data_IF_496944060908
#
_entry.id   IF_496944060908
#
_cell.length_a   1.000
_cell.length_b   1.000
_cell.length_c   1.000
_cell.angle_alpha   90.00
_cell.angle_beta   90.00
_cell.angle_gamma   90.00
#
_symmetry.space_group_name_H-M   'P 1'
#
loop_
_entity.id
_entity.type
_entity.pdbx_description
1 polymer ?
#
# COMPACT_ATOMS: atom_id res chain seq x y z
N UNK A 1 13.56 -14.25 -13.49
CA UNK A 1 12.89 -12.87 -12.72
C UNK A 1 12.62 -12.31 -13.87
N UNK A 2 11.74 -11.40 -13.52
CA UNK A 2 11.18 -10.43 -14.72
C UNK A 2 12.15 -9.10 -14.16
N UNK A 3 12.61 -8.50 -15.23
CA UNK A 3 13.45 -7.10 -14.98
C UNK A 3 12.13 -5.85 -14.16
N UNK A 4 12.71 -4.93 -13.45
CA UNK A 4 11.74 -4.02 -12.73
C UNK A 4 11.17 -3.28 -13.52
N UNK A 5 11.86 -3.24 -15.15
CA UNK A 5 11.32 -2.49 -16.64
C UNK A 5 10.20 -3.64 -17.03
N UNK A 6 10.58 -4.67 -17.05
CA UNK A 6 9.09 -5.61 -17.31
C UNK A 6 8.58 -5.48 -16.85
N UNK A 7 8.11 -5.81 -15.08
CA UNK A 7 7.64 -5.41 -14.08
C UNK A 7 6.76 -4.25 -14.28
N UNK A 8 7.59 -3.48 -14.34
CA UNK A 8 6.90 -1.89 -14.53
C UNK A 8 5.77 -2.05 -16.11
N UNK A 9 5.94 -2.45 -17.27
CA UNK A 9 5.51 -2.82 -18.25
C UNK A 9 4.42 -3.81 -18.22
N UNK A 10 3.77 -4.04 -16.71
CA UNK A 10 2.42 -4.95 -16.77
C UNK A 10 1.09 -4.06 -16.07
N UNK A 11 1.92 -2.19 -16.50
CA UNK A 11 0.79 -1.30 -15.89
C UNK A 11 0.51 -0.74 -17.26
N UNK A 12 1.06 -1.29 -18.38
CA UNK A 12 0.44 -0.42 -19.81
C UNK A 12 -0.72 -0.41 -20.10
N UNK A 13 -1.57 0.49 -20.47
CA UNK A 13 -2.87 0.64 -21.01
C UNK A 13 -3.56 2.14 -20.14
N UNK A 14 -4.40 2.01 -20.27
CA UNK A 14 -5.41 3.51 -19.69
C UNK A 14 -6.06 3.01 -18.14
N UNK A 15 -5.94 3.38 -17.64
CA UNK A 15 -6.47 3.44 -16.34
C UNK A 15 -7.23 4.41 -15.79
N UNK A 16 -8.88 4.29 -15.68
CA UNK A 16 -9.77 5.29 -15.07
C UNK A 16 -10.23 4.57 -13.72
N UNK A 17 -10.31 6.25 -13.07
CA UNK A 17 -10.57 5.77 -11.82
C UNK A 17 -11.02 7.40 -11.14
N UNK A 18 -10.72 7.05 -10.01
CA UNK A 18 -10.24 9.00 -9.24
C UNK A 18 -9.18 8.57 -8.38
N UNK A 19 -8.88 10.13 -7.99
CA UNK A 19 -7.87 10.48 -6.37
C UNK A 19 -8.55 10.96 -5.61
N UNK A 20 -9.12 9.49 -4.46
CA UNK A 20 -9.92 10.33 -3.47
C UNK A 20 -8.84 10.48 -1.93
N UNK A 21 -9.10 11.68 -1.95
CA UNK A 21 -7.97 12.49 -0.77
C UNK A 21 -9.11 12.02 0.74
N UNK A 22 -8.48 11.67 1.69
CA UNK A 22 -9.05 11.27 3.34
C UNK A 22 -8.58 11.70 4.16
N UNK A 23 -9.17 12.06 5.71
CA UNK A 23 -8.67 12.86 6.32
C UNK A 23 -8.01 11.57 7.09
N UNK A 24 -6.98 12.21 8.08
CA UNK A 24 -6.69 10.88 8.83
C UNK A 24 -7.41 9.97 9.88
N UNK A 25 -8.21 10.23 10.21
CA UNK A 25 -9.62 9.75 10.50
C UNK A 25 -10.36 8.81 9.64
N UNK A 26 -10.07 9.05 8.10
CA UNK A 26 -11.19 8.01 6.94
C UNK A 26 -12.53 8.99 6.88
N UNK A 27 -12.29 9.85 6.78
CA UNK A 27 -13.59 11.36 6.56
C UNK A 27 -12.84 11.64 5.13
N UNK A 28 -13.95 11.15 4.07
CA UNK A 28 -14.19 11.72 2.58
C UNK A 28 -13.47 13.28 2.65
N UNK A 29 -12.54 13.58 2.04
CA UNK A 29 -12.42 15.17 1.82
C UNK A 29 -13.19 15.59 0.16
N UNK A 30 -12.45 14.92 -0.63
CA UNK A 30 -12.24 15.10 -2.05
C UNK A 30 -12.32 13.75 -2.96
N UNK A 31 -13.13 13.53 -4.01
CA UNK A 31 -12.73 12.97 -5.29
C UNK A 31 -12.76 13.67 -6.80
N UNK A 32 -11.50 13.76 -6.87
CA UNK A 32 -11.21 13.68 -8.75
C UNK A 32 -11.32 12.97 -9.58
N UNK A 33 -12.07 13.08 -10.28
CA UNK A 33 -12.06 11.73 -11.38
C UNK A 33 -10.68 12.11 -12.08
N UNK A 34 -9.97 10.98 -12.56
CA UNK A 34 -8.58 10.94 -13.01
C UNK A 34 -8.43 9.68 -14.88
N UNK A 35 -7.57 9.73 -15.49
CA UNK A 35 -7.67 9.07 -16.23
C UNK A 35 -6.39 8.63 -16.15
N UNK A 36 -4.94 7.58 -16.34
CA UNK A 36 -3.80 7.75 -15.73
C UNK A 36 -3.51 6.74 -16.98
N UNK A 37 -2.97 7.12 -18.27
CA UNK A 37 -2.38 6.26 -19.34
C UNK A 37 -0.74 6.25 -19.25
N UNK A 38 -0.43 4.28 -19.56
CA UNK A 38 0.75 3.84 -19.49
C UNK A 38 1.36 3.90 -21.20
N UNK A 39 2.07 4.56 -21.98
CA UNK A 39 2.15 3.83 -23.21
C UNK A 39 3.83 3.63 -23.77
N UNK A 40 3.95 2.37 -24.13
CA UNK A 40 5.53 1.90 -24.57
C UNK A 40 5.40 2.38 -25.63
N UNK A 41 6.73 3.21 -26.00
CA UNK A 41 7.26 3.70 -27.16
C UNK A 41 8.86 3.01 -27.23
N UNK A 42 9.13 3.00 -28.21
CA UNK A 42 10.67 2.67 -29.11
C UNK A 42 10.55 1.32 -28.68
N UNK A 43 9.89 0.27 -28.90
CA UNK A 43 9.65 -1.05 -28.61
C UNK A 43 9.80 -1.03 -27.38
N UNK A 44 9.08 -0.50 -26.48
CA UNK A 44 8.86 -0.26 -25.13
C UNK A 44 9.84 0.05 -23.93
N UNK A 45 10.94 0.74 -24.61
CA UNK A 45 12.16 1.09 -23.93
C UNK A 45 11.84 2.41 -23.40
N UNK A 46 11.20 3.12 -23.48
CA UNK A 46 10.16 4.50 -23.00
C UNK A 46 9.19 4.45 -22.65
N UNK A 47 9.06 4.84 -21.46
CA UNK A 47 7.20 4.58 -20.96
C UNK A 47 6.80 6.38 -20.68
N UNK A 48 5.56 6.51 -21.52
CA UNK A 48 4.80 7.57 -21.91
C UNK A 48 4.00 7.47 -20.69
N UNK A 49 3.97 7.98 -19.65
CA UNK A 49 2.68 8.37 -18.62
C UNK A 49 2.30 9.81 -18.75
N UNK A 50 0.38 10.12 -18.90
CA UNK A 50 -0.15 10.47 -18.77
C UNK A 50 -1.02 10.79 -17.58
N UNK A 51 -1.33 11.54 -16.61
CA UNK A 51 -2.49 11.43 -15.68
C UNK A 51 -2.53 12.90 -15.74
N UNK A 52 -4.17 12.47 -16.24
CA UNK A 52 -5.02 13.57 -16.18
C UNK A 52 -6.37 13.39 -15.21
N UNK A 53 -6.53 14.84 -14.62
CA UNK A 53 -7.23 14.92 -13.64
C UNK A 53 -8.20 16.12 -13.64
N UNK A 54 -9.52 15.69 -13.38
CA UNK A 54 -10.91 16.50 -13.78
C UNK A 54 -10.48 17.89 -13.05
N UNK A 55 -10.35 19.04 -14.21
CA UNK A 55 -10.17 20.53 -12.69
C UNK A 55 -8.53 20.56 -13.08
N UNK A 56 -7.76 19.80 -13.16
CA UNK A 56 -6.35 19.93 -13.16
C UNK A 56 -5.38 19.89 -14.56
N UNK A 57 -4.48 20.56 -15.12
CA UNK A 57 -3.40 20.64 -16.17
C UNK A 57 -2.97 19.13 -16.20
N UNK A 58 -2.59 18.48 -17.18
CA UNK A 58 -2.24 17.49 -17.52
C UNK A 58 -0.84 17.22 -17.31
N UNK A 59 -0.10 15.95 -16.38
CA UNK A 59 1.03 15.77 -16.12
C UNK A 59 1.69 14.42 -16.83
N UNK A 60 2.20 15.11 -17.90
CA UNK A 60 2.98 13.75 -18.78
C UNK A 60 4.57 14.02 -18.05
N UNK A 61 4.77 12.91 -18.42
CA UNK A 61 5.86 12.13 -17.68
C UNK A 61 6.50 11.12 -18.88
N UNK A 62 7.71 11.18 -19.55
CA UNK A 62 8.55 10.45 -20.57
C UNK A 62 9.93 9.83 -19.54
N UNK A 63 10.19 8.68 -19.56
CA UNK A 63 11.18 8.16 -18.94
C UNK A 63 11.82 6.46 -19.09
N UNK A 64 13.16 6.55 -19.26
CA UNK A 64 13.57 5.14 -19.80
C UNK A 64 14.22 4.81 -18.47
N UNK A 65 13.95 4.53 -17.82
CA UNK A 65 15.10 4.26 -16.88
C UNK A 65 13.66 4.46 -15.69
N UNK A 66 14.32 3.92 -14.22
CA UNK A 66 13.37 3.75 -12.90
C UNK A 66 14.26 4.58 -11.83
N UNK A 67 13.34 5.28 -11.15
CA UNK A 67 14.20 6.07 -10.04
C UNK A 67 14.36 4.82 -8.62
N UNK A 68 15.63 5.35 -8.12
CA UNK A 68 16.03 4.43 -6.74
C UNK A 68 14.85 4.52 -5.87
N UNK A 69 13.97 5.23 -5.59
CA UNK A 69 12.61 5.24 -4.90
C UNK A 69 11.98 4.08 -5.40
N UNK A 70 11.81 3.48 -6.25
CA UNK A 70 10.31 2.82 -6.65
C UNK A 70 11.10 1.11 -7.07
N UNK A 71 10.30 0.36 -6.78
CA UNK A 71 10.54 -0.91 -6.81
C UNK A 71 9.06 -1.78 -7.67
N UNK A 72 9.17 -2.38 -8.19
CA UNK A 72 8.02 -3.19 -8.46
C UNK A 72 8.59 -4.74 -8.55
N UNK A 73 6.99 -5.48 -8.11
CA UNK A 73 6.79 -7.16 -8.36
C UNK A 73 6.44 -7.39 -9.67
N UNK A 74 6.44 -8.54 -9.52
CA UNK A 74 6.77 -9.48 -11.78
C UNK A 74 5.16 -8.97 -11.61
N UNK A 75 4.06 -8.92 -11.21
CA UNK A 75 2.59 -8.56 -11.23
C UNK A 75 2.28 -7.01 -11.96
N UNK A 76 3.26 -5.92 -11.82
CA UNK A 76 3.11 -4.65 -11.56
C UNK A 76 2.69 -4.27 -10.61
N UNK A 77 2.57 -4.59 -9.48
CA UNK A 77 2.39 -4.13 -7.89
C UNK A 77 3.20 -3.08 -7.42
N UNK A 78 3.47 -2.02 -6.71
CA UNK A 78 4.83 -1.55 -6.82
C UNK A 78 4.60 -0.17 -5.76
N UNK A 79 5.67 0.00 -5.22
CA UNK A 79 5.72 1.43 -4.35
C UNK A 79 7.12 2.08 -4.70
N UNK A 80 6.06 3.84 -5.10
CA UNK A 80 7.19 4.88 -4.61
C UNK A 80 7.32 5.42 -3.55
N UNK A 81 8.63 6.29 -3.29
CA UNK A 81 8.23 7.03 -1.81
C UNK A 81 9.94 7.62 -1.44
N UNK A 82 10.14 7.96 -0.45
CA UNK A 82 11.08 8.26 0.40
C UNK A 82 12.19 7.02 0.79
N UNK A 83 13.23 7.52 0.03
CA UNK A 83 14.32 6.73 0.38
C UNK A 83 15.17 6.82 1.76
N UNK A 84 15.00 7.44 2.48
CA UNK A 84 15.11 8.46 3.59
C UNK A 84 14.34 8.74 4.98
N UNK A 85 13.91 8.82 5.81
CA UNK A 85 13.41 9.58 6.65
C UNK A 85 14.36 10.51 6.99
N UNK A 86 14.57 12.12 7.15
CA UNK A 86 15.27 12.87 7.43
C UNK A 86 14.48 13.71 8.50
N UNK A 87 15.66 14.62 9.66
CA UNK A 87 15.03 15.59 10.04
C UNK A 87 14.01 17.06 9.25
N UNK A 88 12.45 17.18 9.89
CA UNK A 88 11.89 18.39 9.28
C UNK A 88 11.82 18.23 7.60
N UNK A 89 11.83 16.84 6.83
CA UNK A 89 11.36 16.80 5.56
C UNK A 89 10.12 16.11 5.62
N UNK A 90 9.05 16.28 4.67
CA UNK A 90 7.98 15.54 4.48
C UNK A 90 8.54 14.11 4.04
N UNK A 91 7.33 13.09 4.20
CA UNK A 91 7.82 11.60 4.33
C UNK A 91 6.73 11.25 3.75
N UNK A 92 6.64 10.18 2.89
CA UNK A 92 5.89 9.33 2.47
C UNK A 92 5.83 8.03 1.69
N UNK A 93 5.25 7.28 1.18
CA UNK A 93 5.19 6.64 -0.21
C UNK A 93 3.72 6.43 -0.58
N UNK A 94 3.14 6.16 -1.61
CA UNK A 94 2.50 5.38 -2.61
C UNK A 94 3.12 3.77 -3.02
N UNK A 95 1.87 3.02 -2.50
CA UNK A 95 2.05 1.50 -2.58
C UNK A 95 0.90 1.25 -3.45
N UNK A 96 1.32 0.69 -4.37
CA UNK A 96 0.12 0.15 -5.67
C UNK A 96 -0.33 -1.26 -5.53
N UNK A 97 -1.05 -1.50 -5.48
CA UNK A 97 -1.57 -3.24 -5.37
C UNK A 97 -2.46 -3.50 -7.00
N UNK A 98 -1.87 -4.14 -8.07
CA UNK A 98 -2.69 -4.42 -9.11
C UNK A 98 -3.63 -6.19 -8.86
N UNK A 99 -4.63 -6.39 -9.41
CA UNK A 99 -5.07 -7.68 -9.40
C UNK A 99 -6.23 -7.44 -10.85
N UNK A 100 -5.77 -8.25 -12.06
CA UNK A 100 -6.47 -8.25 -13.11
C UNK A 100 -6.78 -7.03 -13.74
N UNK A 101 -8.03 -6.46 -13.86
CA UNK A 101 -8.12 -5.34 -14.86
C UNK A 101 -8.76 -4.03 -13.31
N UNK A 102 -7.90 -4.32 -12.28
CA UNK A 102 -8.29 -3.10 -11.51
C UNK A 102 -6.86 -3.11 -10.28
N UNK A 103 -6.35 -1.57 -10.06
CA UNK A 103 -5.87 -1.07 -9.12
C UNK A 103 -5.74 -0.46 -8.07
N UNK A 104 -5.37 -0.45 -6.75
CA UNK A 104 -5.78 0.10 -6.05
C UNK A 104 -4.48 0.35 -5.36
N UNK A 105 -4.10 2.17 -5.59
CA UNK A 105 -2.87 2.71 -5.23
C UNK A 105 -3.60 3.33 -3.67
N UNK A 106 -2.68 3.38 -2.87
CA UNK A 106 -2.39 4.43 -1.45
C UNK A 106 -1.40 5.06 -1.00
N UNK A 107 -1.68 6.18 -1.27
CA UNK A 107 -0.78 7.73 -1.03
C UNK A 107 -0.53 7.96 0.66
N UNK A 108 0.57 7.59 1.31
CA UNK A 108 0.68 7.94 2.92
C UNK A 108 1.69 9.27 3.05
N UNK A 109 1.32 10.34 3.11
CA UNK A 109 1.95 11.63 3.37
C UNK A 109 2.34 12.09 4.96
N UNK A 110 2.95 12.15 5.21
CA UNK A 110 3.48 12.51 6.76
C UNK A 110 4.13 13.99 5.98
N UNK A 111 3.61 14.88 7.79
CA UNK A 111 4.23 16.67 7.54
C UNK A 111 5.84 16.53 8.41
N UNK A 112 6.15 17.56 8.11
CA UNK A 112 7.54 18.36 8.51
C UNK A 112 7.59 17.75 10.15
N UNK A 113 6.54 17.43 10.73
CA UNK A 113 6.94 17.02 12.20
C UNK A 113 6.68 15.63 12.95
N UNK A 114 6.54 14.39 11.35
CA UNK A 114 6.56 12.70 11.26
C UNK A 114 4.54 13.10 11.58
N UNK A 115 4.01 13.67 11.49
CA UNK A 115 2.71 12.99 11.76
C UNK A 115 1.73 12.75 10.41
N UNK A 116 0.89 11.88 10.46
CA UNK A 116 -0.13 11.74 9.12
C UNK A 116 -0.58 13.42 8.86
N UNK A 117 -0.86 13.68 7.21
CA UNK A 117 -1.02 14.34 6.58
C UNK A 117 -2.58 14.19 6.17
N UNK A 118 -1.77 13.31 5.06
CA UNK A 118 -2.66 13.06 4.00
C UNK A 118 -2.65 12.29 3.39
N UNK A 119 -3.76 11.18 3.44
CA UNK A 119 -4.15 10.18 2.73
C UNK A 119 -4.57 10.34 1.51
N UNK A 120 -4.52 9.54 0.27
CA UNK A 120 -4.80 9.62 -0.71
C UNK A 120 -5.29 7.99 -1.65
N UNK A 121 -6.24 8.05 -1.81
CA UNK A 121 -6.67 6.40 -1.86
C UNK A 121 -7.00 6.55 -3.58
N UNK A 122 -6.67 5.67 -4.55
CA UNK A 122 -6.52 6.14 -5.92
C UNK A 122 -7.05 4.25 -6.40
N UNK A 123 -8.35 4.22 -7.14
CA UNK A 123 -8.91 3.67 -7.30
C UNK A 123 -9.32 3.70 -8.97
N UNK A 124 -8.60 2.43 -9.40
CA UNK A 124 -8.41 2.49 -10.77
C UNK A 124 -8.94 1.24 -11.34
N UNK A 125 -9.23 1.16 -12.78
CA UNK A 125 -9.95 0.13 -13.45
C UNK A 125 -9.28 0.08 -15.21
N UNK A 126 -9.65 -0.65 -15.71
CA UNK A 126 -8.62 -0.55 -17.48
C UNK A 126 -9.85 -0.46 -17.98
N UNK A 127 -9.50 1.20 -19.25
CA UNK A 127 -10.39 0.95 -20.00
C UNK A 127 -11.04 0.07 -21.06
N UNK A 128 -12.81 0.05 -21.03
CA UNK A 128 -13.02 -0.92 -21.67
C UNK A 128 -13.60 -2.02 -20.36
N UNK A 129 -13.35 -1.91 -19.45
CA UNK A 129 -13.67 -3.03 -18.06
C UNK A 129 -14.62 -2.39 -17.70
N UNK A 130 -15.61 -3.26 -17.04
CA UNK A 130 -16.44 -2.92 -15.94
C UNK A 130 -15.34 -2.18 -14.58
N UNK A 131 -16.51 -1.69 -14.15
CA UNK A 131 -15.94 -0.53 -12.75
C UNK A 131 -16.65 -1.32 -11.92
N UNK A 132 -15.53 -2.08 -11.01
CA UNK A 132 -16.07 -3.11 -9.97
C UNK A 132 -15.21 -2.17 -8.62
N UNK A 133 -16.00 -1.85 -7.87
CA UNK A 133 -15.90 -1.36 -6.39
C UNK A 133 -16.60 -2.36 -5.69
N UNK A 134 -15.44 -2.88 -4.64
CA UNK A 134 -15.68 -3.36 -3.04
C UNK A 134 -16.61 -2.69 -2.82
N UNK A 135 -17.13 -3.26 -1.64
CA UNK A 135 -17.85 -2.95 -0.36
C UNK A 135 -16.42 -1.99 0.89
N UNK A 136 -16.85 -1.20 1.32
CA UNK A 136 -16.20 -0.27 1.96
C UNK A 136 -15.69 -1.31 3.19
N UNK A 137 -14.16 -1.36 3.27
CA UNK A 137 -13.97 -2.41 4.48
C UNK A 137 -14.10 -2.42 5.84
N UNK A 138 -14.69 -3.39 6.77
CA UNK A 138 -15.04 -3.25 8.21
C UNK A 138 -13.79 -4.40 8.95
N UNK A 139 -14.08 -4.19 10.01
CA UNK A 139 -13.32 -5.10 10.66
C UNK A 139 -14.19 -6.93 10.40
N UNK A 140 -15.30 -7.23 10.32
CA UNK A 140 -15.93 -8.19 10.42
C UNK A 140 -15.17 -9.07 8.95
N UNK A 141 -14.58 -8.68 7.99
CA UNK A 141 -14.57 -8.87 7.21
C UNK A 141 -12.99 -9.54 6.98
N UNK A 142 -12.24 -9.16 7.66
CA UNK A 142 -10.97 -9.12 8.19
C UNK A 142 -11.10 -10.60 9.45
N UNK A 143 -12.01 -10.61 10.05
CA UNK A 143 -11.60 -11.63 10.93
C UNK A 143 -11.77 -12.75 10.61
N UNK A 144 -11.08 -13.91 11.33
CA UNK A 144 -10.59 -15.20 11.15
C UNK A 144 -8.84 -15.77 10.89
N UNK A 145 -9.20 -16.45 9.77
CA UNK A 145 -7.85 -16.81 10.17
C UNK A 145 -7.43 -17.01 8.40
N UNK A 146 -6.10 -16.08 8.15
CA UNK A 146 -5.52 -16.09 6.45
C UNK A 146 -4.22 -16.58 6.51
N UNK A 147 -3.84 -17.57 5.35
CA UNK A 147 -2.76 -17.91 4.82
C UNK A 147 -2.34 -17.68 3.52
N UNK A 148 -1.25 -17.18 3.44
CA UNK A 148 -0.45 -17.19 2.38
C UNK A 148 1.01 -17.10 1.80
N UNK A 149 1.47 -16.62 0.84
CA UNK A 149 2.91 -16.16 0.71
C UNK A 149 3.11 -14.91 0.53
N UNK A 150 4.20 -14.36 1.02
CA UNK A 150 5.11 -13.24 0.95
C UNK A 150 6.44 -13.27 0.32
N UNK A 151 6.29 -12.26 -0.55
CA UNK A 151 7.84 -11.65 -1.10
C UNK A 151 8.47 -10.70 -0.81
N UNK A 152 9.65 -10.60 -0.82
CA UNK A 152 10.58 -9.75 -0.26
C UNK A 152 11.33 -8.73 -1.23
N UNK A 153 11.54 -7.63 -1.92
CA UNK A 153 12.40 -7.89 -2.91
C UNK A 153 13.23 -6.26 -2.45
N UNK A 154 14.45 -5.76 -2.68
CA UNK A 154 15.09 -5.28 -2.41
C UNK A 154 15.37 -3.77 -3.13
N UNK A 155 16.29 -2.58 -2.17
CA UNK A 155 16.59 -1.64 -3.36
C UNK A 155 17.68 -1.79 -3.98
N UNK A 156 18.69 -2.75 -3.48
CA UNK A 156 20.06 -3.17 -3.67
C UNK A 156 19.83 -4.43 -4.73
N UNK A 157 18.88 -4.63 -5.40
CA UNK A 157 18.46 -6.04 -6.04
C UNK A 157 19.21 -7.35 -6.11
N UNK A 158 19.35 -7.49 -4.87
CA UNK A 158 19.91 -9.13 -4.59
C UNK A 158 18.30 -9.91 -4.41
N UNK A 159 18.75 -10.95 -4.72
CA UNK A 159 17.63 -11.93 -5.07
C UNK A 159 16.59 -11.95 -3.46
N UNK A 160 15.60 -11.99 -4.23
CA UNK A 160 14.11 -12.28 -3.18
C UNK A 160 13.62 -12.83 -2.22
N UNK A 161 13.52 -12.77 -1.21
CA UNK A 161 13.18 -14.01 -0.41
C UNK A 161 11.64 -14.03 -0.27
N UNK A 162 11.51 -15.43 0.06
CA UNK A 162 9.96 -16.33 -0.17
C UNK A 162 9.89 -16.35 1.41
N UNK A 163 8.51 -16.32 1.62
CA UNK A 163 7.52 -16.76 3.13
C UNK A 163 6.54 -17.26 3.03
N UNK A 164 6.35 -18.36 4.29
CA UNK A 164 4.66 -18.33 4.14
C UNK A 164 4.47 -17.43 5.12
N UNK A 165 2.83 -17.17 5.14
CA UNK A 165 2.45 -15.91 6.20
C UNK A 165 1.10 -16.15 6.71
N UNK A 166 0.43 -16.06 7.80
CA UNK A 166 -0.23 -16.65 8.71
C UNK A 166 -1.03 -15.58 9.18
N UNK A 167 -2.12 -15.23 9.32
CA UNK A 167 -3.09 -13.97 10.09
C UNK A 167 -3.72 -14.09 11.20
N UNK A 168 -4.24 -14.16 11.39
CA UNK A 168 -4.84 -14.73 12.65
C UNK A 168 -5.52 -13.55 13.42
N UNK A 169 -6.84 -13.18 13.05
CA UNK A 169 -7.88 -12.13 14.00
C UNK A 169 -8.75 -12.40 14.17
N UNK A 170 -9.27 -12.08 15.82
CA UNK A 170 -10.24 -12.25 16.18
C UNK A 170 -10.94 -11.23 17.21
N UNK A 171 -11.56 -10.99 18.05
CA UNK A 171 -12.12 -10.61 19.22
C UNK A 171 -11.84 -10.73 20.41
N UNK A 172 -11.37 -10.53 21.34
CA UNK A 172 -11.57 -10.99 22.88
C UNK A 172 -13.02 -10.62 23.50
N UNK A 173 -12.59 -11.23 24.67
CA UNK A 173 -13.91 -10.90 25.22
C UNK A 173 -14.32 -9.67 26.05
N UNK A 174 -13.49 -8.45 25.32
CA UNK A 174 -13.48 -7.54 25.50
C UNK A 174 -13.96 -6.43 24.54
N UNK A 175 -13.82 -7.11 23.20
CA UNK A 175 -14.23 -6.44 21.73
C UNK A 175 -13.18 -5.85 21.54
N UNK A 176 -11.52 -5.90 22.15
CA UNK A 176 -10.60 -5.68 21.36
C UNK A 176 -9.92 -6.39 20.48
N UNK A 177 -9.61 -6.38 19.45
CA UNK A 177 -8.74 -7.08 17.79
C UNK A 177 -8.12 -7.49 18.49
N UNK A 178 -8.16 -8.96 18.47
CA UNK A 178 -6.17 -9.63 18.75
C UNK A 178 -5.92 -10.24 17.73
N UNK A 179 -4.69 -9.85 16.98
CA UNK A 179 -4.03 -10.48 15.81
C UNK A 179 -2.65 -11.30 16.15
N UNK A 180 -2.68 -11.92 15.45
CA UNK A 180 -1.38 -12.92 15.26
C UNK A 180 -0.61 -12.94 14.17
N UNK A 181 0.09 -12.16 13.66
CA UNK A 181 0.99 -12.40 12.18
C UNK A 181 2.26 -13.24 12.49
N UNK A 182 2.39 -14.47 12.01
CA UNK A 182 3.55 -15.28 11.70
C UNK A 182 3.79 -15.19 10.17
N UNK A 183 5.10 -14.69 9.94
CA UNK A 183 5.97 -14.39 8.74
C UNK A 183 7.29 -15.10 9.18
N UNK A 184 7.72 -15.93 8.03
CA UNK A 184 9.00 -16.78 7.99
C UNK A 184 9.02 -17.76 9.83
N UNK A 185 10.00 -17.45 10.24
CA UNK A 185 10.14 -18.30 11.85
C UNK A 185 9.83 -17.13 13.30
N UNK A 186 9.34 -15.98 12.16
CA UNK A 186 8.66 -15.01 13.77
C UNK A 186 7.42 -14.56 13.66
N UNK A 187 6.73 -14.73 14.62
CA UNK A 187 5.29 -14.31 15.01
C UNK A 187 5.46 -13.16 16.03
N UNK A 188 4.37 -12.29 15.80
CA UNK A 188 3.75 -11.11 15.71
C UNK A 188 2.90 -11.16 16.82
N UNK A 189 2.26 -10.67 18.12
CA UNK A 189 1.13 -11.12 18.67
C UNK A 189 1.03 -9.47 19.28
N UNK A 190 -0.16 -9.48 18.68
CA UNK A 190 -0.72 -7.47 19.20
C UNK A 190 -2.35 -7.19 19.61
N UNK A 191 -2.46 -6.63 20.24
CA UNK A 191 -4.12 -6.12 20.51
C UNK A 191 -4.28 -4.94 20.33
N UNK A 192 -5.65 -4.57 20.04
CA UNK A 192 -5.72 -2.79 19.37
C UNK A 192 -7.24 -2.96 19.41
N UNK A 193 -7.36 -1.20 20.27
CA UNK A 193 -8.66 -0.60 20.10
C UNK A 193 -9.37 -0.76 19.01
N UNK A 194 -10.81 -0.70 19.08
CA UNK A 194 -11.36 -0.05 17.35
C UNK A 194 -12.63 0.73 18.02
N UNK A 195 -12.73 1.93 17.08
CA UNK A 195 -12.84 2.98 16.66
C UNK A 195 -14.01 3.36 15.76
N UNK A 196 -14.62 2.88 15.29
CA UNK A 196 -15.27 3.20 13.93
C UNK A 196 -14.70 2.62 13.03
N UNK A 197 -14.32 2.76 11.77
CA UNK A 197 -13.05 2.71 10.72
C UNK A 197 -11.88 2.56 11.20
N UNK A 198 -11.61 3.00 12.32
CA UNK A 198 -10.04 3.09 12.87
C UNK A 198 -9.52 2.19 14.10
N UNK A 199 -8.60 1.31 13.52
CA UNK A 199 -7.88 0.20 14.28
C UNK A 199 -6.64 1.10 15.13
N UNK A 200 -6.80 0.70 16.65
CA UNK A 200 -5.70 1.58 17.24
C UNK A 200 -4.77 0.53 17.70
N UNK A 201 -3.49 0.10 17.68
CA UNK A 201 -2.76 -0.76 18.17
C UNK A 201 -1.66 0.00 19.33
N UNK A 202 -2.40 0.23 20.08
CA UNK A 202 -1.58 0.88 21.40
C UNK A 202 -0.62 0.05 22.19
N UNK A 203 -0.26 -0.91 22.43
CA UNK A 203 0.04 -1.82 23.52
C UNK A 203 1.65 -1.26 23.73
N UNK A 204 2.12 -0.53 22.53
CA UNK A 204 3.76 0.01 23.11
C UNK A 204 3.36 1.38 23.04
N UNK A 205 3.26 2.06 24.19
CA UNK A 205 3.26 3.67 23.83
C UNK A 205 4.21 4.37 23.24
N UNK A 206 5.65 3.57 22.74
CA UNK A 206 6.57 4.10 21.68
C UNK A 206 6.23 4.03 20.56
N UNK A 207 5.72 3.12 19.69
CA UNK A 207 5.35 2.35 18.55
C UNK A 207 3.86 1.81 18.25
N UNK A 208 2.75 3.00 18.44
CA UNK A 208 1.51 3.05 18.21
C UNK A 208 1.64 2.92 16.96
N UNK A 209 0.75 2.25 16.43
CA UNK A 209 0.03 2.52 14.94
C UNK A 209 -0.83 2.24 14.80
N UNK A 210 -2.18 3.20 13.47
CA UNK A 210 -3.15 2.83 13.50
C UNK A 210 -3.39 2.01 11.78
N UNK A 211 -4.70 1.78 12.05
CA UNK A 211 -4.88 0.58 10.60
C UNK A 211 -6.60 1.64 10.12
N UNK A 212 -6.25 2.07 9.47
CA UNK A 212 -7.35 2.80 8.83
C UNK A 212 -8.42 2.32 7.55
N UNK A 213 -9.46 1.56 8.04
CA UNK A 213 -10.37 0.70 6.97
C UNK A 213 -11.01 2.00 6.13
N UNK A 214 -10.43 1.28 4.85
CA UNK A 214 -11.38 2.61 3.42
C UNK A 214 -12.09 1.67 2.52
N UNK A 215 -12.86 2.56 1.95
CA UNK A 215 -13.80 2.71 0.46
C UNK A 215 -12.78 1.13 -0.40
N UNK A 216 -13.43 0.82 -0.89
CA UNK A 216 -12.78 -0.42 -2.13
C UNK A 216 -12.04 -1.37 -1.51
N UNK A 217 -12.30 -2.27 -0.42
CA UNK A 217 -11.55 -3.46 0.58
C UNK A 217 -10.38 -2.27 1.14
N UNK A 218 -9.74 -1.52 0.94
CA UNK A 218 -8.51 -1.32 0.82
C UNK A 218 -8.54 -0.87 2.55
N UNK A 219 -7.40 -0.55 3.34
CA UNK A 219 -6.82 -0.31 4.09
C UNK A 219 -5.36 0.08 4.48
N UNK A 220 -5.21 1.26 4.94
CA UNK A 220 -3.82 2.18 5.25
C UNK A 220 -3.53 1.44 6.91
N UNK A 221 -1.95 0.87 6.80
CA UNK A 221 -1.50 1.37 8.19
C UNK A 221 -0.22 1.76 7.88
N UNK A 222 -0.27 2.65 8.96
CA UNK A 222 1.03 3.94 9.61
C UNK A 222 1.29 3.98 10.75
N UNK A 223 2.17 4.43 11.36
CA UNK A 223 2.33 4.52 12.63
C UNK A 223 2.27 5.88 12.93
N UNK A 224 1.72 5.72 14.50
CA UNK A 224 1.08 7.27 14.36
C UNK A 224 1.95 8.67 14.31
N UNK A 225 3.30 8.36 14.22
CA UNK A 225 3.99 9.65 14.75
C UNK A 225 5.66 8.85 14.15
N UNK A 226 5.86 8.96 13.09
CA UNK A 226 7.39 8.81 12.67
C UNK A 226 8.47 9.68 13.85
N UNK A 227 9.19 8.58 13.68
CA UNK A 227 10.20 8.79 15.24
C UNK A 227 11.79 8.44 14.42
N UNK A 228 12.66 9.34 14.33
CA UNK A 228 13.90 9.19 14.19
C UNK A 228 14.47 7.64 14.85
N UNK A 229 15.37 6.83 14.77
CA UNK A 229 15.95 5.87 15.45
C UNK A 229 15.19 4.87 15.90
N UNK A 230 14.68 4.70 15.03
CA UNK A 230 13.29 3.41 15.18
C UNK A 230 13.16 3.02 13.78
N UNK A 231 12.80 1.99 13.63
CA UNK A 231 12.31 1.23 12.06
C UNK A 231 10.99 1.53 12.24
N UNK A 232 10.36 1.73 10.93
CA UNK A 232 9.22 1.71 10.76
C UNK A 232 8.69 1.24 9.76
N UNK A 233 7.42 1.58 9.38
CA UNK A 233 7.10 0.87 7.64
C UNK A 233 5.99 1.70 7.39
N UNK A 234 5.37 1.40 6.10
CA UNK A 234 4.18 1.75 5.66
C UNK A 234 3.62 0.89 4.70
N UNK A 235 2.05 0.63 5.16
CA UNK A 235 1.46 -0.99 5.00
C UNK A 235 0.15 -0.16 4.11
N UNK A 236 -0.07 -0.87 3.08
CA UNK A 236 -1.63 -0.83 2.45
C UNK A 236 -2.08 -2.17 2.16
N UNK A 237 -3.48 -2.64 2.60
CA UNK A 237 -4.30 -3.44 2.01
C UNK A 237 -5.83 -3.27 1.78
N UNK A 238 -5.64 -4.71 0.40
CA UNK A 238 -6.60 -4.74 -0.38
C UNK A 238 -7.05 -5.84 -0.29
N UNK A 239 -8.67 -6.16 -0.10
CA UNK A 239 -9.19 -6.89 0.30
C UNK A 239 -10.07 -7.57 -1.17
N UNK A 240 -9.63 -7.86 -1.82
CA UNK A 240 -9.93 -8.49 -3.29
C UNK A 240 -11.01 -8.74 -3.28
N UNK A 241 -11.40 -10.22 -2.91
CA UNK A 241 -12.49 -10.53 -3.10
C UNK A 241 -12.82 -11.04 -1.37
N UNK A 242 -13.94 -11.55 -0.59
CA UNK A 242 -14.19 -12.07 0.47
C UNK A 242 -12.89 -13.12 1.30
N UNK A 243 -12.80 -14.01 0.32
CA UNK A 243 -11.24 -15.02 1.04
C UNK A 243 -10.12 -14.56 0.01
N UNK A 244 -9.65 -13.14 -0.09
CA UNK A 244 -8.12 -13.05 -1.09
C UNK A 244 -7.84 -12.05 -1.06
N UNK A 245 -7.02 -11.78 -0.11
CA UNK A 245 -6.54 -10.08 -0.01
C UNK A 245 -4.98 -10.02 -0.16
N UNK A 246 -4.61 -8.95 -0.36
CA UNK A 246 -3.09 -8.50 -0.55
C UNK A 246 -2.25 -7.20 0.48
N UNK A 247 -1.49 -7.61 1.29
CA UNK A 247 -0.97 -6.87 1.45
C UNK A 247 0.59 -6.36 1.00
N UNK A 248 0.47 -5.02 0.71
CA UNK A 248 2.12 -4.48 0.89
C UNK A 248 3.00 -3.45 2.10
N UNK A 249 3.95 -3.77 2.15
CA UNK A 249 4.48 -3.35 3.21
C UNK A 249 6.07 -2.76 2.74
N UNK A 250 5.97 -1.61 2.99
CA UNK A 250 7.62 -0.73 2.59
C UNK A 250 8.22 -0.36 4.03
N UNK A 251 9.30 -1.07 4.09
CA UNK A 251 10.06 -1.05 5.60
C UNK A 251 11.51 -0.27 5.50
N UNK A 252 11.59 0.64 6.30
CA UNK A 252 12.60 1.02 6.70
C UNK A 252 13.48 1.27 7.93
N UNK A 253 14.94 0.77 7.96
CA UNK A 253 15.84 0.61 8.97
C UNK A 253 15.08 1.40 10.51
N UNK A 254 16.31 1.28 11.41
CA UNK A 254 16.16 2.14 12.47
C UNK A 254 16.97 3.89 12.17
N UNK A 255 17.67 3.43 10.78
CA UNK A 255 18.49 4.74 10.83
C UNK A 255 17.45 5.52 9.42
N UNK A 256 16.48 5.23 9.02
CA UNK A 256 15.21 5.61 8.71
C UNK A 256 15.82 5.40 7.02
N UNK A 257 16.57 4.36 6.34
CA UNK A 257 16.69 4.24 4.92
C UNK A 257 15.95 3.06 4.34
N UNK A 258 15.42 3.10 3.20
CA UNK A 258 14.59 2.08 2.89
C UNK A 258 15.29 0.82 2.33
N UNK A 259 14.61 -0.24 3.48
CA UNK A 259 15.74 -1.56 3.31
C UNK A 259 14.89 -2.35 2.19
N UNK A 260 13.79 -2.37 2.31
CA UNK A 260 13.04 -3.62 1.80
C UNK A 260 11.76 -3.37 1.19
N UNK A 261 10.96 -4.07 0.57
CA UNK A 261 9.35 -3.95 0.19
C UNK A 261 8.88 -5.30 -0.16
N UNK A 262 7.38 -5.84 0.46
CA UNK A 262 7.08 -7.33 0.64
C UNK A 262 5.75 -7.01 0.18
N UNK A 263 5.33 -7.69 -0.66
CA UNK A 263 3.79 -8.28 -1.01
C UNK A 263 3.75 -9.89 -0.61
N UNK A 264 2.44 -9.49 0.30
CA UNK A 264 1.48 -10.49 0.78
C UNK A 264 0.53 -11.20 -0.49
N UNK A 265 0.35 -11.97 -0.51
CA UNK A 265 -0.94 -12.19 -0.72
C UNK A 265 -1.54 -13.63 -0.12
N UNK A 266 -2.91 -13.71 0.75
CA UNK A 266 -3.49 -14.20 1.63
C UNK A 266 -4.55 -14.36 1.36
N UNK A 267 -5.21 -15.78 1.79
CA UNK A 267 -6.88 -16.71 1.55
C UNK A 267 -7.25 -16.97 2.54
N UNK A 268 -8.37 -16.25 2.89
CA UNK A 268 -9.38 -17.19 4.36
C UNK A 268 -9.54 -18.60 3.81
N UNK A 269 -9.31 -19.10 5.32
CA UNK A 269 -9.06 -21.05 5.64
C UNK A 269 -10.97 -20.62 6.19
#
# INVERSE_FOLDING_TARGET
MASQWESLLKNLGEWQGSFTRFSTQGQLLEDIKSVVSFEGLNENKTMRQVVHREGQEDLVLEYSSLAKSILFFENGAFSQGSIQLAPFTEFGAELGLIYENRRVRLVQLFDKNGQLDKLTLIREHLAGTEPVENPPLTVNDLLGEWHGEAITIYPDWRSPDTFSSTLKLHLDDTGRLVQSLAFGERTITSTATIKGSLIHFDQDPQKQVQVLLLPNGASATSPLQLKLRQPLFLEVGWLIQPNLRQRMVRTYSDKGEWVSLTLVTEKKV
#
